data_IF_664890852320
#
_entry.id   IF_664890852320
#
_cell.length_a   1.000
_cell.length_b   1.000
_cell.length_c   1.000
_cell.angle_alpha   90.00
_cell.angle_beta   90.00
_cell.angle_gamma   90.00
#
_symmetry.space_group_name_H-M   'P 1'
#
loop_
_entity.id
_entity.type
_entity.pdbx_description
1 polymer ?
#
# COMPACT_ATOMS: atom_id res chain seq x y z
N UNK A 1 6.69 -6.51 7.54
CA UNK A 1 5.86 -7.95 8.04
C UNK A 1 6.51 -8.80 7.39
N UNK A 2 7.26 -9.75 7.04
CA UNK A 2 7.27 -10.82 6.29
C UNK A 2 6.79 -12.39 6.33
N UNK A 3 5.32 -12.53 5.83
CA UNK A 3 5.32 -13.40 6.11
C UNK A 3 6.44 -14.32 5.05
N UNK A 4 7.02 -15.05 5.45
CA UNK A 4 7.67 -16.56 4.68
C UNK A 4 6.79 -17.53 4.25
N UNK A 5 6.43 -17.66 2.98
CA UNK A 5 6.15 -18.48 2.03
C UNK A 5 6.15 -19.39 2.49
N UNK A 6 4.95 -20.58 3.47
CA UNK A 6 5.15 -21.26 3.91
C UNK A 6 4.65 -23.09 2.76
N UNK A 7 5.14 -23.17 1.99
CA UNK A 7 5.14 -24.25 1.15
C UNK A 7 4.46 -25.10 1.37
N UNK A 8 3.41 -25.40 2.21
CA UNK A 8 3.04 -26.93 3.14
C UNK A 8 2.04 -26.10 3.29
N UNK A 9 1.35 -24.84 3.29
CA UNK A 9 -0.28 -24.37 3.55
C UNK A 9 -0.76 -23.66 1.97
N UNK A 10 -0.23 -23.95 1.34
CA UNK A 10 -0.55 -23.05 0.09
C UNK A 10 -0.64 -21.36 -0.06
N UNK A 11 -0.09 -20.46 1.39
CA UNK A 11 -0.10 -19.41 1.44
C UNK A 11 1.07 -18.97 1.19
N UNK A 12 0.78 -17.97 -0.39
CA UNK A 12 1.98 -16.69 -0.59
C UNK A 12 1.99 -15.74 0.43
N UNK A 13 3.24 -15.78 1.17
CA UNK A 13 3.46 -13.84 2.00
C UNK A 13 2.82 -13.54 1.39
N UNK A 14 2.54 -12.18 1.77
CA UNK A 14 1.98 -11.23 2.00
C UNK A 14 2.71 -10.31 2.11
N UNK A 15 3.57 -9.92 0.83
CA UNK A 15 4.65 -7.99 1.06
C UNK A 15 4.24 -6.97 1.29
N UNK A 16 4.68 -6.05 2.49
CA UNK A 16 4.09 -4.43 2.57
C UNK A 16 5.45 -3.44 2.89
N UNK A 17 5.59 -3.02 2.24
CA UNK A 17 6.92 -2.27 2.03
C UNK A 17 7.12 -1.13 3.21
N UNK A 18 5.72 -0.76 3.82
CA UNK A 18 6.08 0.03 5.40
C UNK A 18 4.09 0.15 5.85
N UNK A 19 4.56 -0.27 7.20
CA UNK A 19 2.95 -0.31 7.98
C UNK A 19 3.00 0.89 8.85
N UNK A 20 2.36 2.24 8.78
CA UNK A 20 2.28 2.87 10.67
C UNK A 20 0.76 2.70 10.56
N UNK A 21 1.30 2.44 12.17
CA UNK A 21 0.21 2.36 13.01
C UNK A 21 0.11 3.72 13.97
N UNK A 22 -1.43 3.91 13.64
CA UNK A 22 -1.58 5.51 14.10
C UNK A 22 -2.60 5.28 15.60
N UNK A 23 -2.35 6.05 16.54
CA UNK A 23 -3.18 6.17 17.18
C UNK A 23 -4.80 6.63 17.43
N UNK A 24 -5.12 7.25 16.01
CA UNK A 24 -6.47 7.56 15.54
C UNK A 24 -7.39 6.02 15.05
N UNK A 25 -6.87 4.84 15.53
CA UNK A 25 -7.38 3.84 15.27
C UNK A 25 -7.29 3.20 13.43
N UNK A 26 -6.44 4.25 13.06
CA UNK A 26 -6.16 3.85 11.16
C UNK A 26 -4.60 3.41 10.97
N UNK A 27 -4.28 1.95 10.25
CA UNK A 27 -3.29 1.72 10.15
C UNK A 27 -3.04 2.04 8.61
N UNK A 28 -1.89 2.73 7.99
CA UNK A 28 -1.67 3.11 6.19
C UNK A 28 -0.94 1.94 6.09
N UNK A 29 -1.04 1.17 5.13
CA UNK A 29 0.07 0.28 4.24
C UNK A 29 0.34 0.90 3.20
N UNK A 30 1.76 1.16 3.43
CA UNK A 30 2.35 1.59 2.60
C UNK A 30 2.85 1.14 1.41
N UNK A 31 2.79 0.97 0.04
CA UNK A 31 3.33 1.03 -0.98
C UNK A 31 4.17 1.41 -2.03
N UNK A 32 5.62 1.72 -2.26
CA UNK A 32 6.03 2.19 -2.69
C UNK A 32 6.08 1.81 -4.54
N UNK A 33 5.95 3.02 -5.49
CA UNK A 33 6.42 2.45 -6.59
C UNK A 33 6.89 3.64 -6.99
N UNK A 34 8.38 3.62 -8.11
CA UNK A 34 8.81 4.40 -8.61
C UNK A 34 8.60 4.54 -10.18
N UNK A 35 7.98 5.71 -11.04
CA UNK A 35 7.87 5.95 -12.16
C UNK A 35 8.42 7.63 -12.72
N UNK A 36 8.47 7.87 -13.49
CA UNK A 36 9.09 9.60 -14.08
C UNK A 36 7.47 9.94 -14.96
N UNK A 37 6.58 8.93 -14.85
CA UNK A 37 5.20 9.59 -15.17
C UNK A 37 4.24 8.92 -14.29
N UNK A 38 2.84 9.38 -14.08
CA UNK A 38 1.96 8.85 -13.18
C UNK A 38 1.82 7.52 -13.14
N UNK A 39 1.70 6.87 -12.31
CA UNK A 39 1.86 5.22 -11.91
C UNK A 39 0.49 4.84 -12.26
N UNK A 40 0.12 3.93 -13.23
CA UNK A 40 -0.75 3.43 -14.01
C UNK A 40 -1.26 1.71 -12.78
N UNK A 41 -2.19 2.05 -11.89
CA UNK A 41 -2.61 0.63 -11.12
C UNK A 41 -3.14 -0.22 -11.71
N UNK A 42 -2.84 -1.28 -12.28
CA UNK A 42 -3.30 -2.17 -13.45
C UNK A 42 -4.04 -3.03 -12.43
N UNK A 43 -5.86 -3.71 -12.78
CA UNK A 43 -6.49 -4.06 -11.84
C UNK A 43 -5.75 -5.07 -11.43
N UNK A 44 -5.07 -5.88 -11.77
CA UNK A 44 -4.59 -7.11 -11.34
C UNK A 44 -3.36 -6.58 -10.02
N UNK A 45 -2.76 -5.94 -10.43
CA UNK A 45 -2.07 -5.33 -9.45
C UNK A 45 -2.69 -4.33 -7.77
N UNK A 46 -3.73 -3.81 -8.53
CA UNK A 46 -4.83 -3.30 -7.58
C UNK A 46 -5.69 -4.50 -6.71
N UNK A 47 -5.62 -5.80 -7.24
CA UNK A 47 -5.86 -7.25 -6.75
C UNK A 47 -5.00 -7.60 -5.47
N UNK A 48 -3.89 -7.52 -6.10
CA UNK A 48 -2.94 -7.74 -5.13
C UNK A 48 -2.43 -6.89 -4.03
N UNK A 49 -2.95 -5.68 -3.88
CA UNK A 49 -3.00 -4.77 -2.70
C UNK A 49 -3.88 -5.05 -1.79
N UNK A 50 -5.33 -5.59 -2.25
CA UNK A 50 -6.66 -5.87 -1.42
C UNK A 50 -6.38 -7.09 -1.07
N UNK A 51 -5.60 -7.97 -1.35
CA UNK A 51 -5.26 -9.24 -0.86
C UNK A 51 -4.31 -9.08 0.24
N UNK A 52 -3.25 -8.35 -0.09
CA UNK A 52 -2.16 -8.23 1.05
C UNK A 52 -2.88 -7.57 2.29
N UNK A 53 -3.82 -6.20 2.08
CA UNK A 53 -4.66 -5.92 3.03
C UNK A 53 -5.53 -6.73 4.10
N UNK A 54 -6.02 -7.48 3.20
CA UNK A 54 -7.22 -8.66 4.07
C UNK A 54 -5.86 -9.74 4.56
N UNK A 55 -5.05 -10.10 4.26
CA UNK A 55 -4.37 -11.03 5.05
C UNK A 55 -3.55 -10.26 6.12
N UNK A 56 -2.97 -9.20 5.87
CA UNK A 56 -2.70 -8.28 6.73
C UNK A 56 -3.43 -8.09 8.09
N UNK A 57 -4.81 -7.98 7.92
CA UNK A 57 -6.10 -8.13 8.90
C UNK A 57 -6.37 -9.50 9.49
N UNK A 58 -6.08 -10.53 8.99
CA UNK A 58 -6.38 -11.82 9.27
C UNK A 58 -4.80 -11.76 10.47
N UNK A 59 -4.03 -11.78 9.94
CA UNK A 59 -2.58 -12.00 10.55
C UNK A 59 -2.30 -11.07 12.10
N UNK A 60 -2.81 -10.05 11.82
CA UNK A 60 -2.83 -9.37 13.15
C UNK A 60 -4.14 -9.09 14.03
N UNK A 61 -4.97 -9.38 13.40
CA UNK A 61 -6.43 -9.57 14.21
C UNK A 61 -6.82 -8.17 14.35
N UNK A 62 -6.43 -7.23 13.61
CA UNK A 62 -7.20 -5.42 13.84
C UNK A 62 -7.70 -5.48 13.84
N UNK A 63 -8.64 -4.12 14.22
CA UNK A 63 -10.15 -4.38 14.09
C UNK A 63 -9.68 -2.37 13.69
N UNK A 64 -8.90 -2.23 13.77
CA UNK A 64 -8.45 -1.09 12.83
C UNK A 64 -9.21 -0.51 11.33
N UNK A 65 -8.91 0.70 10.69
CA UNK A 65 -9.11 0.73 9.37
C UNK A 65 -7.75 1.01 8.77
N UNK A 66 -8.04 0.04 7.69
CA UNK A 66 -6.69 0.08 6.84
C UNK A 66 -6.73 0.56 5.43
N UNK A 67 -6.12 1.43 4.96
CA UNK A 67 -5.81 2.81 4.52
C UNK A 67 -4.63 2.28 3.45
N UNK A 68 -4.87 1.60 2.38
CA UNK A 68 -3.81 1.43 1.46
C UNK A 68 -3.37 2.68 0.89
N UNK A 69 -1.71 3.17 0.93
CA UNK A 69 -1.25 4.61 1.02
C UNK A 69 0.06 4.07 -0.44
N UNK A 70 0.00 4.95 -1.56
CA UNK A 70 0.69 4.64 -2.60
C UNK A 70 1.76 6.12 -2.28
N UNK A 71 3.24 5.26 -2.40
CA UNK A 71 3.98 6.46 -2.29
C UNK A 71 4.82 6.41 -3.68
N UNK A 72 4.90 7.32 -4.65
CA UNK A 72 5.18 7.63 -5.90
C UNK A 72 6.24 8.70 -6.16
N UNK A 73 6.71 9.16 -6.91
CA UNK A 73 7.66 9.54 -7.54
C UNK A 73 6.62 11.29 -8.43
N UNK A 74 5.72 10.41 -9.23
CA UNK A 74 4.94 11.29 -10.11
C UNK A 74 4.04 11.09 -10.27
N UNK A 75 2.92 10.44 -9.02
CA UNK A 75 1.65 10.41 -8.77
C UNK A 75 1.11 9.31 -9.15
N UNK A 76 -0.05 9.47 -9.36
CA UNK A 76 -0.76 8.12 -9.71
C UNK A 76 -1.85 8.93 -11.07
N UNK A 77 -1.63 7.99 -12.22
CA UNK A 77 -2.57 8.26 -13.38
C UNK A 77 -4.57 7.76 -12.45
N UNK A 78 -5.07 8.75 -13.33
CA UNK A 78 -6.28 9.23 -12.55
C UNK A 78 -7.39 8.22 -13.28
N UNK A 79 -7.45 6.85 -12.47
CA UNK A 79 -8.02 5.97 -12.75
C UNK A 79 -9.28 5.19 -11.96
N UNK A 80 -10.18 4.22 -12.30
CA UNK A 80 -11.16 3.57 -11.10
C UNK A 80 -10.14 3.10 -10.30
N UNK A 81 -9.05 2.10 -10.63
CA UNK A 81 -8.25 1.67 -9.77
C UNK A 81 -7.51 2.80 -8.78
N UNK A 82 -7.03 3.71 -9.35
CA UNK A 82 -6.51 5.10 -8.53
C UNK A 82 -7.74 5.14 -7.60
N UNK A 83 -8.81 5.29 -7.64
CA UNK A 83 -9.40 5.96 -6.48
C UNK A 83 -10.42 4.78 -6.04
N UNK A 84 -9.83 3.96 -5.66
CA UNK A 84 -9.77 2.96 -4.36
C UNK A 84 -8.60 2.92 -3.37
N UNK A 85 -7.48 4.00 -3.83
CA UNK A 85 -6.33 3.61 -2.39
C UNK A 85 -6.66 5.63 -1.61
N UNK A 86 -6.70 5.52 -0.68
CA UNK A 86 -7.28 5.81 0.26
C UNK A 86 -5.97 7.37 0.71
N UNK A 87 -4.97 7.52 0.65
CA UNK A 87 -3.78 8.25 0.36
C UNK A 87 -2.76 8.15 -0.41
N UNK A 88 -2.36 9.36 -1.62
CA UNK A 88 -0.90 9.11 -2.45
C UNK A 88 -0.33 9.95 -1.57
N UNK A 89 1.07 9.80 -1.94
CA UNK A 89 1.91 10.75 -1.25
C UNK A 89 3.06 10.78 -2.70
N UNK A 90 3.13 12.11 -2.87
CA UNK A 90 4.40 11.98 -4.32
C UNK A 90 5.69 12.66 -3.63
N UNK A 91 6.59 12.79 -4.23
CA UNK A 91 7.94 13.15 -3.95
C UNK A 91 8.57 14.28 -3.40
N UNK A 92 7.80 15.40 -3.82
CA UNK A 92 6.88 16.88 -3.43
C UNK A 92 6.81 16.67 -1.90
N UNK A 93 5.77 15.79 -1.37
CA UNK A 93 5.20 15.86 -0.28
C UNK A 93 6.23 15.61 0.91
N UNK A 94 7.71 14.31 0.32
CA UNK A 94 8.47 14.23 1.65
C UNK A 94 9.65 15.09 1.78
N UNK A 95 10.04 15.67 0.59
CA UNK A 95 11.31 16.66 0.21
C UNK A 95 10.66 18.29 -0.17
N UNK A 96 10.90 19.06 0.84
CA UNK A 96 10.65 20.31 0.73
C UNK A 96 12.05 20.88 0.50
N UNK A 97 12.33 21.27 -0.60
CA UNK A 97 13.52 22.31 -0.88
C UNK A 97 13.39 23.38 0.29
N UNK A 98 14.76 22.95 1.12
CA UNK A 98 14.74 24.22 2.37
C UNK A 98 15.42 25.27 1.90
N UNK A 99 14.68 26.21 1.34
CA UNK A 99 14.96 27.80 0.77
C UNK A 99 15.67 28.64 1.54
#
# INVERSE_FOLDING_TARGET
MQQKANKESGAEGAQIDLVLDRRDQVINLCEMKYSLKPYDITPIYLQKLLDRRETFREATNTNKALHLTLVTASGLKKTAQAGMIQSEIVLDDLFQEKS
#
